data_IF_856549762962
#
_entry.id   IF_856549762962
#
_cell.length_a   1.000
_cell.length_b   1.000
_cell.length_c   1.000
_cell.angle_alpha   90.00
_cell.angle_beta   90.00
_cell.angle_gamma   90.00
#
_symmetry.space_group_name_H-M   'P 1'
#
loop_
_entity.id
_entity.type
_entity.pdbx_description
1 polymer ?
#
# COMPACT_ATOMS: atom_id res chain seq x y z
N UNK A 1 -0.98 -14.82 -22.94
CA UNK A 1 -2.04 -14.27 -23.42
C UNK A 1 -2.45 -15.33 -24.29
N UNK A 2 -4.22 -15.28 -23.97
CA UNK A 2 -4.92 -16.43 -24.97
C UNK A 2 -5.45 -15.36 -26.17
N UNK A 3 -5.66 -15.79 -27.17
CA UNK A 3 -5.94 -15.58 -28.53
C UNK A 3 -7.31 -14.62 -27.93
N UNK A 4 -7.47 -14.18 -27.41
CA UNK A 4 -9.07 -13.34 -27.15
C UNK A 4 -8.74 -12.37 -26.31
N UNK A 5 -7.56 -12.51 -25.55
CA UNK A 5 -7.29 -11.23 -24.77
C UNK A 5 -8.15 -11.24 -23.41
N UNK A 6 -8.42 -12.39 -23.25
CA UNK A 6 -9.51 -12.70 -21.92
C UNK A 6 -8.62 -12.58 -20.98
N UNK A 7 -9.13 -12.38 -19.48
CA UNK A 7 -8.80 -12.24 -18.09
C UNK A 7 -8.67 -14.11 -17.62
N UNK A 8 -7.66 -14.44 -17.45
CA UNK A 8 -7.15 -15.60 -16.40
C UNK A 8 -6.74 -15.49 -15.25
N UNK A 9 -7.98 -16.51 -14.58
CA UNK A 9 -7.56 -16.58 -13.42
C UNK A 9 -6.20 -16.79 -12.66
N UNK A 10 -5.55 -15.94 -12.30
CA UNK A 10 -3.92 -16.32 -11.75
C UNK A 10 -3.91 -17.11 -10.57
N UNK A 11 -5.03 -16.27 -9.54
CA UNK A 11 -4.22 -17.08 -8.17
C UNK A 11 -5.69 -16.73 -7.44
N UNK A 12 -5.83 -17.63 -6.42
CA UNK A 12 -7.12 -18.02 -5.30
C UNK A 12 -6.99 -17.89 -3.95
N UNK A 13 -7.93 -18.17 -3.38
CA UNK A 13 -7.82 -17.62 -1.47
C UNK A 13 -7.04 -16.79 -1.16
N UNK A 14 -7.40 -15.69 -1.84
CA UNK A 14 -6.65 -14.60 -1.12
C UNK A 14 -7.43 -13.46 -0.47
N UNK A 15 -8.66 -14.11 0.49
CA UNK A 15 -9.39 -13.68 1.25
C UNK A 15 -10.43 -12.59 0.14
N UNK A 16 -10.73 -11.08 0.39
CA UNK A 16 -11.19 -10.25 -0.43
C UNK A 16 -10.20 -9.56 -0.61
N UNK A 17 -9.17 -9.89 -1.78
CA UNK A 17 -8.18 -9.02 -2.55
C UNK A 17 -9.18 -7.16 -3.03
N UNK A 18 -7.94 -6.80 -2.74
CA UNK A 18 -8.32 -5.35 -2.97
C UNK A 18 -7.06 -4.30 -3.79
N UNK A 19 -5.73 -4.38 -3.35
CA UNK A 19 -4.67 -4.04 -3.82
C UNK A 19 -3.46 -5.16 -4.14
N UNK A 20 -2.82 -4.53 -4.94
CA UNK A 20 -1.58 -5.27 -5.20
C UNK A 20 -0.42 -4.23 -5.65
N UNK A 21 0.76 -4.99 -5.68
CA UNK A 21 2.12 -4.59 -5.65
C UNK A 21 2.88 -5.63 -6.24
N UNK A 22 4.20 -5.28 -6.80
CA UNK A 22 5.05 -6.13 -7.51
C UNK A 22 6.50 -5.68 -6.93
N UNK A 23 7.19 -6.10 -6.22
CA UNK A 23 8.88 -5.83 -5.74
C UNK A 23 9.56 -6.23 -7.32
N UNK A 24 10.77 -5.62 -7.26
CA UNK A 24 11.56 -5.47 -8.19
C UNK A 24 12.32 -7.05 -8.74
N UNK A 25 11.62 -7.91 -7.54
CA UNK A 25 12.26 -9.49 -8.57
C UNK A 25 10.64 -9.74 -9.12
N UNK A 26 9.48 -9.18 -9.48
CA UNK A 26 8.66 -9.72 -9.72
C UNK A 26 7.64 -10.61 -9.08
N UNK A 27 7.79 -10.69 -7.76
CA UNK A 27 7.01 -11.45 -6.81
C UNK A 27 5.98 -10.38 -6.27
N UNK A 28 4.43 -10.75 -6.25
CA UNK A 28 2.98 -10.54 -6.15
C UNK A 28 2.76 -10.69 -5.22
N UNK A 29 2.30 -8.80 -4.35
CA UNK A 29 2.04 -8.79 -3.03
C UNK A 29 0.67 -8.39 -3.28
N UNK A 30 -0.36 -9.05 -2.47
CA UNK A 30 -2.07 -8.88 -2.90
C UNK A 30 -2.21 -8.61 -1.16
N UNK A 31 -3.33 -6.97 -1.32
CA UNK A 31 -3.24 -7.05 0.00
C UNK A 31 -5.23 -7.24 0.38
N UNK A 32 -5.57 -7.64 1.32
CA UNK A 32 -6.77 -8.04 1.67
C UNK A 32 -7.60 -7.08 2.74
N UNK A 33 -9.23 -7.10 2.33
CA UNK A 33 -9.58 -6.23 3.55
C UNK A 33 -9.61 -6.44 5.05
N UNK A 34 -9.48 -7.78 5.49
CA UNK A 34 -8.90 -7.99 6.81
C UNK A 34 -7.97 -7.20 7.30
N UNK A 35 -7.21 -6.77 6.13
CA UNK A 35 -5.81 -6.32 6.41
C UNK A 35 -4.08 -7.40 6.49
N UNK A 36 -4.16 -8.21 5.74
CA UNK A 36 -3.70 -9.62 5.31
C UNK A 36 -3.33 -8.84 4.02
N UNK A 37 -1.64 -9.17 3.93
CA UNK A 37 -1.18 -8.85 3.03
C UNK A 37 -0.44 -10.13 2.45
N UNK A 38 -0.73 -11.07 1.36
CA UNK A 38 0.09 -12.40 0.88
C UNK A 38 0.95 -11.36 -0.21
N UNK A 39 1.82 -12.67 0.03
CA UNK A 39 2.75 -13.09 -1.11
C UNK A 39 2.47 -14.11 -1.97
N UNK A 40 1.98 -14.11 -3.27
CA UNK A 40 1.99 -14.68 -4.07
C UNK A 40 3.05 -15.34 -5.10
N UNK A 41 3.35 -16.28 -5.10
CA UNK A 41 4.67 -17.02 -6.66
C UNK A 41 3.86 -16.91 -7.58
N UNK A 42 5.11 -17.32 -8.59
CA UNK A 42 4.71 -17.28 -10.24
C UNK A 42 3.70 -18.05 -10.77
N UNK A 43 3.29 -18.96 -9.91
CA UNK A 43 2.52 -20.02 -10.19
C UNK A 43 1.09 -20.06 -9.14
N UNK A 44 1.02 -19.04 -8.81
CA UNK A 44 -0.61 -18.21 -8.16
C UNK A 44 -0.87 -18.40 -6.78
N UNK A 45 0.23 -19.51 -5.98
CA UNK A 45 0.05 -19.65 -4.99
C UNK A 45 -0.07 -18.58 -3.89
N UNK A 46 -0.47 -17.89 -2.86
CA UNK A 46 -0.41 -17.19 -1.91
C UNK A 46 -0.45 -17.88 -0.56
N UNK A 47 0.84 -16.97 0.20
CA UNK A 47 1.13 -17.39 1.36
C UNK A 47 1.11 -15.78 2.21
N UNK A 48 0.54 -15.71 3.36
CA UNK A 48 0.66 -14.85 4.47
C UNK A 48 2.17 -14.13 4.51
N UNK A 49 2.11 -12.95 4.05
CA UNK A 49 3.32 -12.50 4.33
C UNK A 49 3.59 -11.26 5.33
N UNK A 50 2.73 -10.97 5.65
CA UNK A 50 2.36 -9.80 6.75
C UNK A 50 0.45 -9.77 6.73
N UNK A 51 0.13 -9.36 8.71
CA UNK A 51 -0.43 -8.78 8.82
C UNK A 51 -1.06 -7.44 9.42
N UNK A 52 -1.48 -6.48 9.09
CA UNK A 52 -1.63 -4.99 9.41
C UNK A 52 -2.85 -5.30 11.17
N UNK A 53 -2.64 -3.90 11.60
CA UNK A 53 -3.16 -4.26 13.03
C UNK A 53 -5.01 -3.85 12.64
N UNK A 54 -5.60 -4.85 13.49
CA UNK A 54 -6.59 -4.91 13.94
C UNK A 54 -7.51 -3.84 13.11
N UNK A 55 -8.57 -4.12 11.87
CA UNK A 55 -9.46 -3.04 11.41
C UNK A 55 -8.59 -2.32 10.34
N UNK A 56 -7.57 -2.41 10.62
CA UNK A 56 -7.16 -1.76 8.78
C UNK A 56 -7.13 -3.03 7.90
N UNK A 57 -7.79 -2.28 6.37
CA UNK A 57 -7.50 -3.04 5.47
C UNK A 57 -6.27 -2.66 4.28
N UNK A 58 -5.83 -3.18 3.92
CA UNK A 58 -4.91 -3.30 3.12
C UNK A 58 -5.02 -3.10 1.45
N UNK A 59 -5.79 -1.68 1.11
CA UNK A 59 -6.42 -1.80 0.03
C UNK A 59 -4.75 -0.89 -0.87
N UNK A 60 -4.00 -0.31 -0.96
CA UNK A 60 -3.11 0.38 -1.43
C UNK A 60 -2.30 -0.16 -0.78
N UNK A 61 -1.09 -0.35 -2.17
CA UNK A 61 0.32 -0.92 -1.73
C UNK A 61 1.42 -0.37 -2.53
N UNK A 62 2.29 0.02 -2.37
CA UNK A 62 3.39 0.21 -3.40
C UNK A 62 4.97 -0.16 -2.76
N UNK A 63 5.89 -0.71 -3.41
CA UNK A 63 7.64 -0.47 -2.56
C UNK A 63 8.11 0.34 -2.64
N UNK A 64 8.68 1.05 -1.82
CA UNK A 64 9.46 1.96 -1.69
C UNK A 64 11.09 1.65 -1.12
N UNK A 65 11.94 2.33 -0.85
CA UNK A 65 13.04 2.24 -0.56
C UNK A 65 13.86 0.90 0.36
N UNK A 66 15.01 0.42 -0.33
CA UNK A 66 14.91 -1.14 0.56
C UNK A 66 14.08 -1.85 0.20
N UNK A 67 13.25 -2.49 -0.38
CA UNK A 67 12.86 -3.50 -0.72
C UNK A 67 11.04 -3.71 0.63
N UNK A 68 10.98 -1.91 1.40
CA UNK A 68 9.99 -1.80 1.95
C UNK A 68 8.25 -1.83 1.35
N UNK A 69 7.57 -2.67 1.55
CA UNK A 69 6.41 -1.88 1.47
C UNK A 69 5.46 -1.36 1.95
N UNK A 70 5.23 -0.46 1.64
CA UNK A 70 3.96 0.73 2.42
C UNK A 70 2.37 0.46 2.21
N UNK A 71 1.45 0.80 3.13
CA UNK A 71 0.49 0.35 2.77
C UNK A 71 -0.42 1.65 3.69
N UNK A 72 -1.45 2.02 3.17
CA UNK A 72 -2.41 2.63 3.31
C UNK A 72 -4.01 1.88 3.29
N UNK A 73 -4.38 2.16 4.34
CA UNK A 73 -5.56 1.99 4.31
C UNK A 73 -7.01 2.88 5.11
N UNK A 74 -7.75 3.60 4.30
CA UNK A 74 -8.54 4.32 4.89
C UNK A 74 -9.40 3.91 5.86
N UNK A 75 -9.51 4.86 7.27
CA UNK A 75 -10.85 4.38 7.85
C UNK A 75 -11.86 5.55 7.77
N UNK A 76 -12.64 5.31 9.02
CA UNK A 76 -13.32 6.93 9.33
C UNK A 76 -12.09 7.54 10.52
N UNK A 77 -11.09 7.75 10.61
CA UNK A 77 -10.44 8.17 11.20
C UNK A 77 -10.06 9.56 10.21
N UNK A 78 -9.65 11.15 11.16
CA UNK A 78 -9.12 12.06 10.83
C UNK A 78 -7.25 11.84 10.65
N UNK A 79 -6.99 11.02 11.46
CA UNK A 79 -5.83 10.26 12.45
C UNK A 79 -5.18 9.22 11.46
N UNK A 80 -5.25 8.97 10.09
CA UNK A 80 -4.84 7.00 9.18
C UNK A 80 -3.34 7.38 9.16
N UNK A 81 -2.40 6.31 9.59
CA UNK A 81 -1.46 6.42 8.72
C UNK A 81 -0.91 5.78 7.80
N UNK A 82 0.11 5.83 7.06
CA UNK A 82 0.98 4.98 6.74
C UNK A 82 1.61 4.07 7.35
N UNK A 83 1.33 2.51 7.05
CA UNK A 83 2.02 1.82 7.07
C UNK A 83 3.30 1.13 6.28
N UNK A 84 4.89 0.62 6.87
CA UNK A 84 5.96 0.43 6.17
C UNK A 84 6.13 -1.16 6.88
N UNK A 85 6.09 -2.41 5.85
CA UNK A 85 6.28 -3.60 6.14
C UNK A 85 7.71 -3.90 5.79
N UNK A 86 8.86 -4.55 6.26
CA UNK A 86 9.88 -5.00 6.36
C UNK A 86 10.12 -6.23 5.03
N UNK A 87 11.39 -6.28 4.18
CA UNK A 87 11.32 -7.14 3.51
C UNK A 87 11.00 -8.70 4.10
N UNK A 88 11.49 -8.89 5.13
CA UNK A 88 10.99 -9.63 6.36
C UNK A 88 9.46 -9.87 6.77
N UNK A 89 8.83 -9.02 6.33
CA UNK A 89 7.67 -8.97 6.96
C UNK A 89 7.53 -8.24 8.43
N UNK A 90 8.37 -7.38 8.61
CA UNK A 90 8.05 -6.62 10.34
C UNK A 90 7.06 -5.66 9.83
N UNK A 91 5.75 -5.47 10.19
CA UNK A 91 5.38 -4.17 10.25
C UNK A 91 5.20 -2.97 11.28
N UNK A 92 5.61 -1.67 10.90
CA UNK A 92 5.95 -0.56 11.45
C UNK A 92 5.04 0.45 11.23
N UNK A 93 4.79 1.83 12.05
CA UNK A 93 3.88 2.92 11.46
C UNK A 93 5.10 4.02 10.96
N UNK A 94 5.16 4.18 9.40
CA UNK A 94 5.73 5.31 9.12
C UNK A 94 5.35 6.71 9.18
N UNK A 95 4.19 6.97 9.31
CA UNK A 95 3.83 8.47 8.98
C UNK A 95 2.09 8.09 9.71
N UNK A 96 2.18 9.41 9.96
CA UNK A 96 0.39 9.75 10.91
C UNK A 96 0.05 10.61 10.85
N UNK A 97 -1.26 11.40 10.70
CA UNK A 97 -2.24 12.49 10.69
C UNK A 97 -2.78 12.59 9.64
N UNK A 98 -3.05 11.44 8.62
CA UNK A 98 -3.37 11.75 7.16
C UNK A 98 -4.87 11.37 7.75
N UNK A 99 -5.95 12.30 6.90
CA UNK A 99 -7.51 12.13 7.19
C UNK A 99 -7.82 11.11 5.43
N UNK A 100 -8.01 9.89 5.65
CA UNK A 100 -8.48 8.69 4.42
C UNK A 100 -7.12 8.74 3.24
N UNK A 101 -5.96 8.36 3.67
CA UNK A 101 -5.38 8.09 2.61
C UNK A 101 -5.48 7.53 2.21
N UNK A 102 -5.54 7.53 0.66
CA UNK A 102 -6.14 6.81 -0.86
C UNK A 102 -4.88 6.69 -1.96
N UNK A 103 -4.26 5.45 -2.17
CA UNK A 103 -3.10 5.48 -3.02
C UNK A 103 -2.03 5.86 -2.05
N UNK A 104 -0.80 5.18 -3.15
CA UNK A 104 0.35 5.79 -2.89
C UNK A 104 1.59 5.51 -3.91
N UNK A 105 2.28 6.61 -4.20
CA UNK A 105 3.48 6.09 -5.08
C UNK A 105 4.52 6.58 -4.77
N UNK A 106 6.28 6.12 -4.78
CA UNK A 106 7.57 6.99 -4.60
C UNK A 106 7.75 7.40 -5.49
N UNK A 107 9.09 8.32 -5.34
CA UNK A 107 10.03 8.95 -6.67
C UNK A 107 11.35 8.28 -6.52
N UNK A 108 12.03 8.92 -7.32
CA UNK A 108 13.35 8.09 -7.47
C UNK A 108 14.53 8.71 -6.37
N UNK A 109 14.00 9.77 -5.29
CA UNK A 109 14.62 10.65 -4.28
C UNK A 109 13.84 9.83 -2.81
N UNK A 110 12.88 8.79 -3.17
CA UNK A 110 12.01 8.10 -1.75
C UNK A 110 11.74 8.91 -1.31
N UNK A 111 10.99 10.19 -1.57
CA UNK A 111 9.41 10.37 -1.28
C UNK A 111 8.14 9.94 -1.30
N UNK A 112 7.74 9.61 -0.32
CA UNK A 112 6.19 8.82 -1.01
C UNK A 112 4.82 10.45 -0.72
N UNK A 113 4.25 9.96 -2.20
CA UNK A 113 3.42 10.75 -2.27
C UNK A 113 2.09 10.05 -1.88
N UNK A 114 0.53 10.76 -1.34
CA UNK A 114 -0.44 9.92 -0.74
C UNK A 114 -1.30 10.87 -1.15
N UNK A 115 -2.72 10.00 -1.70
CA UNK A 115 -3.66 11.26 -1.85
C UNK A 115 -4.27 11.12 -0.53
N UNK A 116 -4.39 11.99 0.20
CA UNK A 116 -5.06 12.22 1.18
C UNK A 116 -5.60 13.82 1.95
N UNK A 117 -6.44 13.79 2.83
CA UNK A 117 -6.55 15.01 3.74
C UNK A 117 -5.51 15.43 4.80
N UNK A 118 -4.91 16.44 4.52
CA UNK A 118 -3.83 16.84 5.83
C UNK A 118 -4.38 18.06 6.25
N UNK A 119 -4.63 18.39 7.66
CA UNK A 119 -4.95 19.58 8.44
C UNK A 119 -5.82 20.73 7.50
N UNK A 120 -7.14 19.32 7.18
CA UNK A 120 -8.22 19.74 6.23
C UNK A 120 -8.37 20.03 4.79
N UNK A 121 -7.21 20.00 4.37
CA UNK A 121 -6.78 20.09 2.72
C UNK A 121 -6.87 19.13 2.37
N UNK A 122 -7.46 18.97 0.90
CA UNK A 122 -7.52 17.57 0.08
C UNK A 122 -6.41 17.54 -0.88
N UNK A 123 -5.71 16.28 -1.28
CA UNK A 123 -4.67 16.78 -2.04
C UNK A 123 -3.58 15.67 -2.15
N UNK A 124 -2.39 15.48 -3.09
CA UNK A 124 -1.38 14.97 -2.91
C UNK A 124 -0.60 15.40 -1.76
N UNK A 125 -0.38 14.36 -0.69
CA UNK A 125 0.88 14.83 0.20
C UNK A 125 2.23 14.39 0.06
N UNK A 126 3.14 15.05 -0.05
CA UNK A 126 4.56 14.27 0.07
C UNK A 126 4.78 14.08 1.57
N UNK A 127 5.67 13.37 1.45
CA UNK A 127 6.12 12.60 3.05
C UNK A 127 7.74 12.03 2.48
N UNK A 128 8.51 13.00 3.07
CA UNK A 128 10.00 12.74 2.93
C UNK A 128 10.30 11.38 3.38
N UNK A 129 11.40 10.51 3.34
CA UNK A 129 12.24 9.63 4.36
C UNK A 129 12.23 9.71 5.87
N UNK A 130 12.77 10.91 5.85
CA UNK A 130 12.39 11.41 7.65
C UNK A 130 11.03 12.01 8.26
N UNK A 131 10.19 11.06 7.39
CA UNK A 131 8.46 11.23 7.77
C UNK A 131 8.00 12.51 8.30
N UNK A 132 8.59 13.89 7.19
CA UNK A 132 8.32 14.95 6.85
C UNK A 132 7.46 15.28 5.95
N UNK A 133 6.26 15.50 6.31
CA UNK A 133 4.92 16.15 5.01
C UNK A 133 4.72 17.53 5.09
N UNK A 134 4.50 17.43 3.89
CA UNK A 134 4.24 18.50 3.07
C UNK A 134 3.25 18.27 1.60
N UNK A 135 2.15 19.50 1.28
CA UNK A 135 1.08 19.68 0.68
C UNK A 135 2.03 19.67 -0.84
N UNK A 136 1.84 18.84 -1.76
CA UNK A 136 2.77 18.47 -2.87
C UNK A 136 1.53 19.09 -3.95
N UNK A 137 0.26 18.85 -3.97
CA UNK A 137 -0.66 19.34 -5.05
C UNK A 137 -1.79 19.20 -3.99
N UNK A 138 -2.98 20.58 -3.94
CA UNK A 138 -4.07 20.44 -3.08
C UNK A 138 -5.26 20.99 -4.48
N UNK A 139 -6.39 20.50 -4.35
CA UNK A 139 -7.57 20.70 -5.20
C UNK A 139 -8.05 22.24 -4.87
N UNK A 140 -8.04 23.07 -6.07
CA UNK A 140 -8.75 24.33 -5.65
C UNK A 140 -10.32 24.87 -5.37
#
# INVERSE_FOLDING_TARGET
>A
MTPFKEAEEFARNLGIATGIAFDAEGRMFVGDRSGTIYLVNEIGEGQTFATLEPSMAAYHLAFGPGAHLYVTGPTLSSFDSVMRISPEGEVTRFFSGLGRPQGLAFDLEGNVYVAASRRGHRGIIKITPDAEAEMAVAGI
#
